data_IF_739716514461
#
_entry.id   IF_739716514461
#
_cell.length_a   1.000
_cell.length_b   1.000
_cell.length_c   1.000
_cell.angle_alpha   90.00
_cell.angle_beta   90.00
_cell.angle_gamma   90.00
#
_symmetry.space_group_name_H-M   'P 1'
#
loop_
_entity.id
_entity.type
_entity.pdbx_description
1 polymer ?
#
# COMPACT_ATOMS: atom_id res chain seq x y z
N UNK A 1 10.27 2.24 25.07
CA UNK A 1 9.08 3.13 24.47
C UNK A 1 10.26 3.51 22.87
N UNK A 2 9.90 2.98 21.77
CA UNK A 2 10.30 3.29 20.68
C UNK A 2 9.94 4.45 20.02
N UNK A 3 10.89 5.60 19.76
CA UNK A 3 10.42 6.95 19.70
C UNK A 3 9.66 7.00 18.05
N UNK A 4 8.71 7.10 17.97
CA UNK A 4 8.39 7.59 16.05
C UNK A 4 8.91 8.57 15.45
N UNK A 5 9.43 8.62 14.29
CA UNK A 5 10.12 9.60 13.57
C UNK A 5 9.09 10.47 12.96
N UNK A 6 9.15 11.59 12.97
CA UNK A 6 8.56 12.73 12.22
C UNK A 6 8.68 12.49 11.02
N UNK A 7 7.35 12.66 10.05
CA UNK A 7 7.76 13.04 8.75
C UNK A 7 6.55 13.99 8.06
N UNK A 8 6.81 14.80 7.47
CA UNK A 8 6.44 15.77 7.14
C UNK A 8 6.26 15.78 5.29
N UNK A 9 4.68 16.45 4.53
CA UNK A 9 4.47 16.33 3.49
C UNK A 9 3.55 17.27 3.40
N UNK A 10 3.41 17.90 2.11
CA UNK A 10 2.64 18.85 1.35
C UNK A 10 0.93 18.81 1.48
N UNK A 11 0.55 19.18 1.88
CA UNK A 11 -0.88 19.24 2.67
C UNK A 11 -2.01 20.63 1.25
N UNK A 12 -3.21 20.15 1.30
CA UNK A 12 -4.11 21.47 0.87
C UNK A 12 -3.73 22.69 1.25
N UNK A 13 -3.78 22.83 3.15
CA UNK A 13 -3.36 23.58 3.90
C UNK A 13 -2.44 24.07 4.05
N UNK A 14 -1.17 23.35 3.63
CA UNK A 14 0.12 23.29 3.84
C UNK A 14 0.68 22.35 4.17
N UNK A 15 2.32 22.70 5.15
CA UNK A 15 2.96 21.48 5.33
C UNK A 15 1.92 20.95 6.54
N UNK A 16 1.91 19.96 6.49
CA UNK A 16 1.54 18.67 7.91
C UNK A 16 2.69 17.47 8.52
N UNK A 17 2.94 17.34 9.07
CA UNK A 17 3.71 16.59 9.92
C UNK A 17 2.95 14.94 10.77
N UNK A 18 3.34 14.51 10.45
CA UNK A 18 2.82 13.22 11.25
C UNK A 18 3.89 12.40 11.34
N UNK A 19 3.40 11.06 13.03
CA UNK A 19 4.67 10.03 13.65
C UNK A 19 4.28 9.16 12.83
N UNK A 20 5.58 8.23 12.24
CA UNK A 20 5.45 7.25 11.39
C UNK A 20 5.45 6.41 12.35
N UNK A 21 4.69 5.50 12.26
CA UNK A 21 4.73 4.23 13.31
C UNK A 21 6.16 3.14 12.39
N UNK A 22 7.09 3.12 13.76
CA UNK A 22 8.36 2.42 13.47
C UNK A 22 9.04 3.36 12.35
N UNK A 23 8.76 4.74 12.12
CA UNK A 23 9.80 5.43 11.58
C UNK A 23 11.37 5.76 11.72
N UNK A 24 11.63 5.44 13.09
CA UNK A 24 12.87 5.23 13.62
C UNK A 24 13.49 4.18 12.97
N UNK A 25 12.91 3.17 12.06
CA UNK A 25 13.74 1.84 11.43
C UNK A 25 14.59 2.55 10.21
N UNK A 26 13.96 3.69 9.47
CA UNK A 26 14.65 4.44 8.84
C UNK A 26 15.88 4.00 8.04
N UNK A 27 15.72 4.17 6.86
CA UNK A 27 17.03 3.38 6.61
C UNK A 27 17.68 1.90 6.87
N UNK A 28 16.99 1.22 7.81
CA UNK A 28 17.37 -0.23 9.24
C UNK A 28 16.31 -1.11 8.62
N UNK A 29 16.01 -2.20 8.59
CA UNK A 29 15.29 -3.30 8.05
C UNK A 29 14.04 -3.74 9.30
N UNK A 30 13.26 -4.20 9.32
CA UNK A 30 12.31 -4.66 10.30
C UNK A 30 12.63 -5.88 11.24
N UNK A 31 12.85 -5.40 12.65
CA UNK A 31 13.30 -6.87 13.18
C UNK A 31 13.12 -8.14 13.07
N UNK A 32 11.94 -8.42 12.27
CA UNK A 32 11.12 -9.36 12.61
C UNK A 32 10.78 -9.90 10.99
N UNK A 33 10.75 -9.09 10.40
CA UNK A 33 10.26 -9.65 8.37
C UNK A 33 11.30 -9.15 7.71
N UNK A 34 12.47 -8.41 8.41
CA UNK A 34 13.78 -8.46 7.27
C UNK A 34 13.13 -6.95 6.57
N UNK A 35 11.78 -6.31 6.39
CA UNK A 35 11.58 -5.49 5.57
C UNK A 35 12.21 -4.09 5.33
N UNK A 36 13.10 -3.78 4.16
CA UNK A 36 14.01 -2.09 4.46
C UNK A 36 12.74 -1.23 4.75
N UNK A 37 13.25 -0.01 5.19
CA UNK A 37 12.43 0.98 5.14
C UNK A 37 13.43 1.93 4.48
N UNK A 38 12.98 2.99 3.83
CA UNK A 38 13.70 3.53 3.37
C UNK A 38 13.98 5.36 3.77
N UNK A 39 14.81 5.83 3.25
CA UNK A 39 15.08 7.11 4.39
C UNK A 39 14.47 8.09 5.39
N UNK A 40 13.22 8.10 4.61
CA UNK A 40 11.93 8.79 5.63
C UNK A 40 10.97 8.24 6.17
N UNK A 41 11.47 6.41 6.70
CA UNK A 41 10.81 5.78 7.11
C UNK A 41 9.55 4.80 6.72
N UNK A 42 9.53 4.05 5.51
CA UNK A 42 8.19 3.65 5.14
C UNK A 42 8.80 2.39 4.90
N UNK A 43 8.34 1.10 4.70
CA UNK A 43 8.64 -0.05 4.48
C UNK A 43 8.86 -0.27 2.71
N UNK A 44 9.93 -1.02 2.21
CA UNK A 44 9.90 -1.20 1.25
C UNK A 44 9.40 -2.76 0.66
N UNK A 45 7.64 -2.85 0.18
CA UNK A 45 7.44 -4.72 -0.02
C UNK A 45 8.05 -4.06 -1.26
N UNK A 46 7.71 -5.92 -1.18
CA UNK A 46 7.98 -6.78 -2.65
C UNK A 46 6.89 -6.69 -3.11
N UNK A 47 6.33 -6.00 -4.02
CA UNK A 47 5.10 -5.43 -4.80
C UNK A 47 4.75 -6.57 -5.46
N UNK A 48 3.77 -7.70 -6.05
CA UNK A 48 3.62 -8.42 -6.83
C UNK A 48 2.75 -7.47 -7.89
N UNK A 49 2.05 -6.25 -8.28
CA UNK A 49 1.64 -5.45 -8.73
C UNK A 49 1.57 -4.30 -8.53
N UNK A 50 1.53 -3.74 -9.37
CA UNK A 50 0.93 -2.53 -8.73
C UNK A 50 -0.29 -1.19 -9.84
N UNK A 51 -1.13 -0.32 -8.83
CA UNK A 51 -1.85 0.06 -9.55
C UNK A 51 -1.99 2.01 -9.19
N UNK A 52 -2.30 2.33 -9.94
CA UNK A 52 -2.15 3.90 -9.92
C UNK A 52 -3.70 4.66 -9.80
N UNK A 53 -4.61 4.89 -8.94
CA UNK A 53 -5.66 5.29 -8.74
C UNK A 53 -5.79 6.68 -9.05
N UNK A 54 -6.75 6.72 -9.88
CA UNK A 54 -7.22 8.26 -10.34
C UNK A 54 -7.43 9.36 -8.77
N UNK A 55 -6.93 10.89 -9.39
CA UNK A 55 -6.99 11.81 -8.27
C UNK A 55 -8.52 11.85 -7.63
N UNK A 56 -9.67 11.68 -8.61
CA UNK A 56 -10.88 11.49 -8.53
C UNK A 56 -11.37 10.52 -6.62
N UNK A 57 -10.01 9.79 -6.59
CA UNK A 57 -10.68 8.63 -6.02
C UNK A 57 -9.95 8.65 -4.47
N UNK A 58 -8.63 9.17 -4.59
CA UNK A 58 -8.17 9.70 -3.47
C UNK A 58 -8.78 9.31 -1.98
N UNK A 59 -9.41 10.00 -1.94
CA UNK A 59 -10.50 10.27 -0.79
C UNK A 59 -11.59 9.36 -0.52
N UNK A 60 -11.65 8.33 -1.48
CA UNK A 60 -12.43 7.46 -1.15
C UNK A 60 -11.80 5.98 0.27
N UNK A 61 -12.92 5.25 0.47
CA UNK A 61 -12.69 4.05 1.81
C UNK A 61 -11.65 3.05 1.33
N UNK A 62 -11.02 3.12 2.28
CA UNK A 62 -9.83 1.35 2.03
C UNK A 62 -10.94 0.40 1.31
N UNK A 63 -12.00 -0.17 1.53
CA UNK A 63 -12.59 -1.22 0.97
C UNK A 63 -12.69 -0.55 -0.79
N UNK A 64 -13.53 0.57 -0.87
CA UNK A 64 -13.18 1.16 -2.55
C UNK A 64 -11.80 1.24 -3.00
N UNK A 65 -11.23 1.53 -2.48
CA UNK A 65 -9.78 1.55 -3.25
C UNK A 65 -9.42 0.04 -3.53
N UNK A 66 -9.75 -0.81 -2.61
CA UNK A 66 -8.96 -2.40 -3.06
C UNK A 66 -10.46 -3.00 -4.00
N UNK A 67 -11.09 -2.37 -3.86
CA UNK A 67 -12.16 -2.85 -5.43
C UNK A 67 -11.74 -2.89 -6.50
N UNK A 68 -11.15 -0.99 -6.48
CA UNK A 68 -10.87 -0.33 -7.86
C UNK A 68 -9.73 -1.11 -8.11
N UNK A 69 -8.55 -1.21 -7.33
CA UNK A 69 -7.09 -1.71 -7.69
C UNK A 69 -7.42 -3.11 -7.72
N UNK A 70 -8.22 -3.93 -7.42
CA UNK A 70 -8.64 -5.53 -7.51
C UNK A 70 -8.88 -5.66 -9.48
N UNK A 71 -10.13 -4.67 -9.34
CA UNK A 71 -10.64 -4.60 -10.86
C UNK A 71 -9.72 -4.33 -12.17
N UNK A 72 -8.98 -3.08 -11.56
CA UNK A 72 -7.71 -2.74 -12.30
C UNK A 72 -6.53 -3.81 -12.54
N UNK A 73 -6.12 -4.97 -11.70
CA UNK A 73 -4.95 -6.06 -11.68
C UNK A 73 -5.86 -6.70 -12.30
N UNK A 74 -6.92 -7.31 -12.66
CA UNK A 74 -8.11 -8.08 -13.36
C UNK A 74 -7.80 -7.54 -14.69
N UNK A 75 -7.88 -6.46 -15.06
CA UNK A 75 -7.36 -6.01 -16.34
C UNK A 75 -6.21 -5.92 -17.08
N UNK A 76 -5.49 -5.89 -16.11
CA UNK A 76 -3.86 -6.12 -16.50
C UNK A 76 -3.93 -7.52 -16.46
N UNK A 77 -4.04 -8.20 -15.62
CA UNK A 77 -3.54 -10.37 -15.45
C UNK A 77 -3.99 -10.24 -17.22
N UNK A 78 -5.18 -9.99 -17.77
CA UNK A 78 -6.12 -9.94 -18.62
C UNK A 78 -4.98 -9.39 -19.74
N UNK A 79 -4.14 -8.89 -20.08
CA UNK A 79 -3.25 -8.03 -20.73
C UNK A 79 -1.76 -9.02 -20.49
N UNK A 80 -1.64 -9.56 -19.81
CA UNK A 80 0.31 -9.90 -19.50
C UNK A 80 0.24 -11.34 -19.12
N UNK A 81 0.15 -12.48 -19.85
CA UNK A 81 0.13 -13.65 -19.67
C UNK A 81 1.43 -14.13 -18.22
N UNK A 82 2.36 -13.00 -18.55
CA UNK A 82 3.39 -13.25 -17.70
C UNK A 82 3.13 -12.80 -15.85
N UNK A 83 2.26 -12.10 -15.75
CA UNK A 83 1.26 -11.57 -14.83
C UNK A 83 0.57 -12.59 -14.30
N UNK A 84 -0.36 -12.70 -15.22
CA UNK A 84 -1.40 -14.41 -15.19
C UNK A 84 -0.63 -15.20 -14.41
N UNK A 85 0.44 -16.02 -14.95
CA UNK A 85 1.29 -17.00 -14.31
C UNK A 85 1.81 -16.89 -12.56
N UNK A 86 1.47 -15.65 -12.26
CA UNK A 86 1.96 -15.17 -10.57
C UNK A 86 0.31 -15.54 -9.25
N UNK A 87 -0.40 -16.24 -10.46
CA UNK A 87 -1.74 -15.95 -9.85
C UNK A 87 -2.93 -17.40 -10.01
N UNK A 88 -3.38 -17.84 -8.88
CA UNK A 88 -4.04 -19.23 -9.63
C UNK A 88 -5.72 -18.38 -10.37
N UNK A 89 -5.87 -20.00 -10.65
CA UNK A 89 -7.53 -19.16 -11.67
C UNK A 89 -8.28 -18.52 -10.68
N UNK A 90 -8.66 -19.17 -9.19
CA UNK A 90 -9.46 -18.79 -8.41
C UNK A 90 -9.18 -17.41 -7.79
N UNK A 91 -7.48 -16.91 -7.65
CA UNK A 91 -7.22 -15.64 -7.54
C UNK A 91 -7.70 -15.03 -8.12
N UNK A 92 -7.51 -14.95 -9.85
CA UNK A 92 -8.09 -14.66 -10.57
C UNK A 92 -9.49 -13.50 -10.66
N UNK A 93 -10.12 -15.09 -10.54
CA UNK A 93 -11.92 -14.85 -10.31
C UNK A 93 -12.28 -13.63 -9.10
N UNK A 94 -11.34 -13.79 -8.03
CA UNK A 94 -11.84 -12.77 -7.04
C UNK A 94 -10.88 -11.40 -7.45
N UNK A 95 -9.90 -11.26 -8.28
CA UNK A 95 -9.54 -9.86 -8.74
C UNK A 95 -10.66 -9.23 -9.75
N UNK A 96 -11.47 -9.99 -10.53
CA UNK A 96 -12.27 -10.09 -11.35
C UNK A 96 -13.71 -9.40 -10.92
N UNK A 97 -14.19 -9.61 -9.48
CA UNK A 97 -15.15 -9.43 -8.64
C UNK A 97 -14.62 -8.16 -7.94
N UNK A 98 -13.50 -7.80 -7.67
CA UNK A 98 -12.81 -6.46 -6.93
C UNK A 98 -12.91 -7.17 -5.30
N UNK A 99 -12.54 -8.30 -5.47
CA UNK A 99 -12.23 -8.84 -4.12
C UNK A 99 -10.62 -9.16 -3.90
N UNK A 100 -9.82 -9.21 -2.97
CA UNK A 100 -8.71 -9.41 -2.45
C UNK A 100 -8.06 -10.64 -2.10
N UNK A 101 -7.68 -11.65 -2.56
CA UNK A 101 -7.60 -12.86 -2.34
C UNK A 101 -6.68 -12.92 -0.86
N UNK A 102 -6.72 -13.70 -0.07
CA UNK A 102 -6.59 -14.15 1.33
C UNK A 102 -4.81 -13.80 1.76
N UNK A 103 -3.63 -14.12 0.45
CA UNK A 103 -2.85 -14.23 0.74
C UNK A 103 -2.26 -12.85 0.35
N UNK A 104 -2.75 -11.85 0.01
CA UNK A 104 -2.62 -10.59 -0.38
C UNK A 104 -3.54 -9.05 0.59
N UNK A 105 -2.95 -8.21 0.76
CA UNK A 105 -3.21 -6.78 0.39
C UNK A 105 -3.05 -5.63 -0.14
N UNK A 106 -3.99 -4.75 -0.46
CA UNK A 106 -3.87 -3.39 -1.10
C UNK A 106 -2.78 -2.48 -0.01
N UNK A 107 -1.77 -1.83 -0.38
CA UNK A 107 -0.68 -1.52 0.54
C UNK A 107 -0.71 0.04 -0.20
N UNK A 108 -1.44 0.75 0.72
CA UNK A 108 -1.23 2.79 0.02
C UNK A 108 0.19 2.64 0.23
N UNK A 109 1.05 2.92 -0.47
CA UNK A 109 2.52 3.42 -0.76
C UNK A 109 2.26 4.96 -0.47
N UNK A 110 3.44 6.01 0.38
CA UNK A 110 3.45 7.50 0.79
C UNK A 110 3.20 8.21 -0.33
N UNK A 111 3.66 7.26 -1.55
CA UNK A 111 3.07 7.94 -2.81
C UNK A 111 1.92 8.46 -3.66
N UNK A 112 1.05 9.51 -3.64
CA UNK A 112 -0.33 9.61 -3.33
C UNK A 112 -0.57 8.45 -5.09
N UNK A 113 -1.91 7.80 -3.89
CA UNK A 113 -2.73 6.85 -5.27
C UNK A 113 -1.61 5.59 -5.48
N UNK A 114 -0.32 5.72 -4.99
CA UNK A 114 0.27 4.61 -5.79
C UNK A 114 -0.07 3.04 -4.79
N UNK A 115 -0.84 2.43 -5.42
CA UNK A 115 -1.37 0.95 -4.63
C UNK A 115 -0.05 -0.28 -5.02
N UNK A 116 0.36 -1.03 -3.46
CA UNK A 116 1.00 -1.79 -3.97
C UNK A 116 0.08 -3.35 -3.86
N UNK A 117 0.00 -4.38 -4.57
CA UNK A 117 -0.46 -6.17 -4.03
C UNK A 117 1.16 -6.32 -3.55
N UNK A 118 0.14 -6.59 -2.01
CA UNK A 118 2.04 -7.40 -1.28
C UNK A 118 1.26 -8.11 -0.60
N UNK A 119 2.07 -9.76 -0.27
CA UNK A 119 2.10 -10.91 0.77
C UNK A 119 1.35 -10.11 2.50
N UNK A 120 0.07 -10.83 2.69
CA UNK A 120 -0.31 -10.34 3.59
C UNK A 120 -0.06 -10.62 4.94
N UNK A 121 0.70 -11.77 5.13
CA UNK A 121 1.57 -11.88 6.26
C UNK A 121 2.62 -11.24 6.52
N UNK A 122 3.12 -10.75 5.46
CA UNK A 122 4.45 -10.18 5.84
C UNK A 122 4.00 -8.48 5.51
N UNK A 123 3.13 -7.99 5.30
CA UNK A 123 2.61 -6.75 5.56
C UNK A 123 2.03 -6.35 6.67
N UNK A 124 1.13 -7.61 7.12
CA UNK A 124 0.80 -7.30 8.92
C UNK A 124 1.76 -7.55 9.86
N UNK A 125 2.80 -8.32 9.68
CA UNK A 125 3.82 -8.17 10.93
C UNK A 125 4.76 -7.37 10.35
N UNK A 126 5.00 -6.48 9.02
CA UNK A 126 5.71 -5.21 9.30
C UNK A 126 4.83 -3.70 9.43
N UNK A 127 5.21 -3.52 10.69
CA UNK A 127 4.58 -2.64 11.47
C UNK A 127 5.01 -1.08 10.79
N UNK A 128 4.11 -0.37 10.12
CA UNK A 128 3.89 0.85 9.60
C UNK A 128 2.88 1.78 9.51
N UNK A 129 3.29 3.13 8.80
CA UNK A 129 2.04 4.05 8.65
C UNK A 129 2.52 3.89 6.94
N UNK A 130 0.68 3.49 6.61
CA UNK A 130 0.62 3.10 5.06
C UNK A 130 0.10 4.56 4.64
N UNK A 131 0.19 5.17 3.52
CA UNK A 131 0.08 6.52 2.51
C UNK A 131 -1.49 6.69 2.41
N UNK A 132 -2.70 5.63 2.98
CA UNK A 132 -3.32 6.47 3.24
C UNK A 132 -4.00 7.75 4.71
N UNK A 133 -2.92 7.68 5.13
CA UNK A 133 -2.69 8.78 6.17
C UNK A 133 -2.40 9.81 5.45
N UNK A 134 -1.81 10.22 4.46
CA UNK A 134 -0.78 10.88 3.92
C UNK A 134 -1.70 11.34 2.51
N UNK A 135 -2.23 10.65 1.70
CA UNK A 135 -2.48 11.47 0.21
C UNK A 135 -4.27 10.85 0.52
N UNK A 136 -4.85 9.41 1.36
CA UNK A 136 -5.82 9.35 1.60
C UNK A 136 -6.81 10.01 2.36
N UNK A 137 -8.68 9.56 2.59
CA UNK A 137 -9.47 10.05 3.75
C UNK A 137 -8.50 10.29 4.75
N UNK A 138 -7.33 9.32 5.15
CA UNK A 138 -7.30 9.78 6.54
C UNK A 138 -6.55 10.96 7.01
N UNK A 139 -6.14 11.54 5.74
CA UNK A 139 -5.26 12.54 5.68
C UNK A 139 -5.83 14.17 6.35
N UNK A 140 -7.36 13.89 6.19
CA UNK A 140 -7.83 15.36 6.45
C UNK A 140 -8.78 15.49 8.15
N UNK A 141 -8.15 14.40 8.58
CA UNK A 141 -8.66 13.78 10.12
C UNK A 141 -7.38 14.60 10.92
#
# INVERSE_FOLDING_TARGET
MRKAAPYTYEGPNGPKTIRLRMGELAGDKHPVTGIRYDLDGFPIFKAVSEVKLKEADFKKSRPTHDRICSKALYEQIMKDPKLAAKFTEEEIELFKLGEVPENYTWHHHQEAGRMQLVDYETYRKTGHTGGYKIGGKDSDK
#
